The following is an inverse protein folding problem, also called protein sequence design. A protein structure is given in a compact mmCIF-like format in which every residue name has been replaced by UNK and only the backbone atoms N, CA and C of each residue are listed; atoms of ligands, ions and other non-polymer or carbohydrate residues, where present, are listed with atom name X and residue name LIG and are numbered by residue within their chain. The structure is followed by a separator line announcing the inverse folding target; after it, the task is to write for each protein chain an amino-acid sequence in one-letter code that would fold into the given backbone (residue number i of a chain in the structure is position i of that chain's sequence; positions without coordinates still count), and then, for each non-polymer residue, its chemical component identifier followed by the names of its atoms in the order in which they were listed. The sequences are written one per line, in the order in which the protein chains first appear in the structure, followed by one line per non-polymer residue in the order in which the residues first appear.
data_IF_743658771666
#
_entry.id   IF_743658771666
#
_cell.length_a   1.000
_cell.length_b   1.000
_cell.length_c   1.000
_cell.angle_alpha   90.00
_cell.angle_beta   90.00
_cell.angle_gamma   90.00
#
_symmetry.space_group_name_H-M   'P 1'
#
loop_
_entity.id
_entity.type
_entity.pdbx_description
1 polymer ?
#
# COMPACT_ATOMS: atom_id res chain seq x y z
N UNK A 1 -13.81 7.91 -1.94
CA UNK A 1 -14.01 6.66 -2.53
C UNK A 1 -13.15 6.32 -1.03
N UNK A 2 -13.92 4.59 -0.78
CA UNK A 2 -13.15 3.57 0.23
C UNK A 2 -13.12 2.26 -0.28
N UNK A 3 -11.71 1.87 0.03
CA UNK A 3 -11.54 0.68 -1.16
C UNK A 3 -10.44 -0.14 0.27
N UNK A 4 -10.49 -1.31 0.19
CA UNK A 4 -9.65 -2.21 0.85
C UNK A 4 -9.33 -3.42 0.06
N UNK A 5 -8.26 -3.94 0.09
CA UNK A 5 -7.80 -5.61 -0.33
C UNK A 5 -7.22 -6.49 0.92
N UNK A 6 -8.15 -7.47 1.41
CA UNK A 6 -7.06 -8.02 2.49
C UNK A 6 -6.92 -9.25 1.88
N UNK A 7 -5.59 -10.08 2.76
CA UNK A 7 -5.17 -11.28 1.99
C UNK A 7 -4.42 -11.87 3.24
N UNK A 8 -4.41 -13.29 2.75
CA UNK A 8 -3.18 -14.46 4.08
C UNK A 8 -2.33 -15.20 2.90
N UNK A 9 -1.03 -14.86 4.02
CA UNK A 9 -0.10 -16.05 2.90
C UNK A 9 1.16 -15.84 3.67
N UNK A 10 1.75 -16.35 2.94
CA UNK A 10 3.62 -16.60 3.81
C UNK A 10 4.16 -15.12 3.79
N UNK A 11 5.35 -14.87 4.01
CA UNK A 11 6.48 -13.95 3.94
C UNK A 11 6.34 -13.70 2.48
N UNK A 12 6.85 -14.67 1.89
CA UNK A 12 7.49 -15.05 0.34
C UNK A 12 6.34 -14.09 -0.28
N UNK A 13 5.36 -14.89 -0.62
CA UNK A 13 3.95 -14.22 -0.76
C UNK A 13 3.17 -12.66 -0.57
N UNK A 14 3.77 -12.38 0.77
CA UNK A 14 3.44 -10.73 0.82
C UNK A 14 4.69 -9.88 0.48
N UNK A 15 5.98 -10.40 0.57
CA UNK A 15 6.83 -9.69 -0.30
C UNK A 15 7.04 -9.83 -1.64
N UNK A 16 6.50 -11.02 -2.28
CA UNK A 16 6.15 -10.89 -3.71
C UNK A 16 5.31 -9.72 -4.12
N UNK A 17 3.80 -9.60 -3.23
CA UNK A 17 2.60 -8.57 -3.34
C UNK A 17 3.73 -7.25 -2.90
N UNK A 18 3.63 -7.08 -1.90
CA UNK A 18 4.66 -5.68 -2.01
C UNK A 18 5.38 -5.24 -2.88
N UNK A 19 6.11 -5.78 -3.75
CA UNK A 19 7.08 -6.07 -4.71
C UNK A 19 6.14 -5.36 -5.98
N UNK A 20 5.19 -6.22 -6.50
CA UNK A 20 4.12 -5.74 -7.46
C UNK A 20 3.38 -4.85 -7.43
N UNK A 21 3.63 -4.31 -5.91
CA UNK A 21 2.47 -3.08 -5.43
C UNK A 21 3.40 -1.92 -5.91
N UNK A 22 4.69 -1.85 -5.56
CA UNK A 22 5.86 -0.78 -5.43
C UNK A 22 6.10 -0.60 -7.08
N UNK A 23 5.77 -1.74 -7.69
CA UNK A 23 6.14 -1.56 -9.43
C UNK A 23 4.69 -0.91 -10.28
N UNK A 24 3.60 -1.47 -9.57
CA UNK A 24 2.13 -0.50 -10.23
C UNK A 24 2.12 1.26 -9.59
N UNK A 25 2.74 1.36 -8.34
CA UNK A 25 2.62 2.69 -7.67
C UNK A 25 3.82 3.57 -9.03
N UNK A 26 4.47 2.98 -9.00
CA UNK A 26 5.67 3.52 -9.82
C UNK A 26 5.30 3.73 -11.45
N UNK A 27 4.17 2.65 -12.19
CA UNK A 27 3.82 2.80 -13.43
C UNK A 27 2.38 3.48 -13.80
N UNK A 28 1.89 4.38 -12.24
CA UNK A 28 0.40 4.84 -12.02
C UNK A 28 -0.37 3.78 -12.79
N UNK A 29 -0.24 2.25 -12.73
CA UNK A 29 -0.97 1.58 -12.79
C UNK A 29 -1.97 0.76 -11.98
N UNK A 30 -1.94 1.41 -10.78
CA UNK A 30 -2.81 1.51 -9.42
C UNK A 30 -4.39 0.85 -10.23
N UNK A 31 -5.53 -0.06 -9.85
CA UNK A 31 -6.58 0.09 -10.08
C UNK A 31 -6.78 -0.80 -8.62
N UNK A 32 -8.60 0.36 -8.62
CA UNK A 32 -9.34 0.56 -7.60
C UNK A 32 -10.55 0.04 -7.86
N UNK A 33 -11.19 -1.42 -7.22
CA UNK A 33 -12.46 -1.86 -7.91
C UNK A 33 -12.32 -2.05 -9.14
N UNK A 34 -11.37 -2.40 -9.65
CA UNK A 34 -11.80 -2.97 -11.29
C UNK A 34 -10.82 -1.66 -12.36
N UNK A 35 -10.97 -0.45 -11.59
CA UNK A 35 -11.07 0.78 -12.12
C UNK A 35 -9.96 1.24 -12.11
N UNK A 36 -9.09 1.82 -13.07
CA UNK A 36 -7.47 2.80 -13.07
C UNK A 36 -7.68 3.71 -12.07
N UNK A 37 -6.58 3.62 -11.14
CA UNK A 37 -6.72 4.73 -10.05
C UNK A 37 -5.52 5.61 -10.52
N UNK A 38 -5.92 6.98 -10.56
CA UNK A 38 -5.20 7.98 -11.00
C UNK A 38 -4.54 8.63 -9.65
N UNK A 39 -3.61 8.08 -9.46
CA UNK A 39 -2.40 8.64 -8.61
C UNK A 39 -2.24 10.50 -8.51
N UNK A 40 -2.43 11.43 -7.49
CA UNK A 40 -1.49 12.58 -7.87
C UNK A 40 -0.46 12.64 -8.33
N UNK A 41 0.16 13.55 -8.79
CA UNK A 41 1.98 13.92 -8.97
C UNK A 41 2.42 14.74 -7.72
N UNK A 42 3.76 14.41 -7.56
CA UNK A 42 3.87 15.56 -6.26
C UNK A 42 4.87 14.67 -5.09
N UNK A 43 5.07 15.17 -3.94
CA UNK A 43 5.76 14.91 -2.60
C UNK A 43 4.41 13.53 -2.63
N UNK A 44 5.97 12.24 -1.78
CA UNK A 44 4.89 11.31 -1.41
C UNK A 44 5.30 11.64 0.10
N UNK A 45 4.14 11.18 1.06
CA UNK A 45 4.12 10.87 2.64
C UNK A 45 4.07 9.66 2.65
N UNK A 46 4.44 8.98 3.73
CA UNK A 46 5.17 7.54 3.83
C UNK A 46 5.21 7.41 5.25
N UNK A 47 4.33 6.66 5.98
CA UNK A 47 4.68 6.19 7.21
C UNK A 47 5.08 4.76 7.33
N UNK A 48 5.89 4.07 8.06
CA UNK A 48 6.53 2.50 8.57
C UNK A 48 5.90 2.65 9.86
N UNK A 49 5.00 1.71 10.61
CA UNK A 49 4.49 1.42 11.72
C UNK A 49 4.55 0.14 11.86
N UNK A 50 5.69 -0.20 13.37
CA UNK A 50 5.49 -1.97 13.89
C UNK A 50 5.18 -1.76 15.16
N UNK A 51 4.44 -2.47 15.18
CA UNK A 51 3.81 -2.83 16.90
C UNK A 51 3.92 -4.48 16.91
N UNK A 52 4.48 -4.35 18.53
CA UNK A 52 4.60 -5.98 19.00
C UNK A 52 4.20 -6.30 20.26
N UNK A 53 3.46 -7.19 20.41
CA UNK A 53 3.04 -7.68 21.75
C UNK A 53 2.81 -8.83 21.86
N UNK A 54 2.78 -9.59 23.25
CA UNK A 54 2.27 -11.08 23.44
C UNK A 54 2.16 -11.99 22.58
N UNK A 55 0.95 -11.19 21.79
CA UNK A 55 0.36 -12.29 20.86
C UNK A 55 0.32 -12.11 19.40
N UNK A 56 1.09 -10.78 19.04
CA UNK A 56 0.68 -10.57 17.75
C UNK A 56 2.26 -10.00 17.13
N UNK A 57 2.52 -9.71 15.97
CA UNK A 57 3.39 -8.38 15.66
C UNK A 57 2.86 -8.11 14.23
N UNK A 58 2.53 -6.64 14.34
CA UNK A 58 2.20 -5.87 13.15
C UNK A 58 2.84 -4.81 12.37
N UNK A 59 2.88 -5.21 10.89
CA UNK A 59 3.50 -4.31 10.25
C UNK A 59 2.69 -3.55 9.39
N UNK A 60 2.34 -1.87 9.73
CA UNK A 60 1.80 -1.10 8.61
C UNK A 60 2.21 -0.19 7.60
N UNK A 61 2.07 0.15 6.31
CA UNK A 61 3.19 1.19 6.12
C UNK A 61 1.73 1.30 5.18
N UNK A 62 1.58 3.21 5.29
CA UNK A 62 0.81 3.91 4.37
C UNK A 62 1.47 4.60 3.76
N UNK A 63 0.91 5.17 2.78
CA UNK A 63 1.31 6.15 1.61
C UNK A 63 0.10 6.92 2.09
N UNK A 64 0.61 8.56 1.07
CA UNK A 64 -0.65 9.23 1.53
C UNK A 64 0.41 10.49 0.18
N UNK A 65 -0.58 10.73 -0.97
CA UNK A 65 -0.87 11.85 -1.68
C UNK A 65 -1.32 13.63 -0.98
N UNK A 66 -0.42 14.23 -0.98
CA UNK A 66 -1.34 15.29 -0.34
C UNK A 66 -2.27 15.57 -1.70
N UNK A 67 -3.33 15.85 -1.42
CA UNK A 67 -4.61 16.62 -2.59
C UNK A 67 -4.86 18.34 -1.98
N UNK A 68 -3.91 18.60 -2.47
CA UNK A 68 -3.50 20.30 -2.32
C UNK A 68 -2.36 20.55 -1.94
N UNK A 69 -1.70 21.65 -1.97
CA UNK A 69 -1.42 22.94 -1.57
C UNK A 69 -2.15 23.97 -1.50
#
# INVERSE_FOLDING_TARGET
MKWKEDGTGTRQDVASYLNGLAARIGSRSLSVDGQPATLPDGELEYTLKYDEDEGEAQLAFKVTWPTGS
#
